data_IF_269660160050
#
_entry.id   IF_269660160050
#
_cell.length_a   1.000
_cell.length_b   1.000
_cell.length_c   1.000
_cell.angle_alpha   90.00
_cell.angle_beta   90.00
_cell.angle_gamma   90.00
#
_symmetry.space_group_name_H-M   'P 1'
#
loop_
_entity.id
_entity.type
_entity.pdbx_description
1 polymer ?
#
# COMPACT_ATOMS: atom_id res chain seq x y z
N UNK A 1 -21.09 -21.35 -0.50
CA UNK A 1 -20.09 -20.38 -0.09
C UNK A 1 -19.23 -19.14 -1.39
N UNK A 2 -19.26 -19.80 -2.32
CA UNK A 2 -19.00 -19.09 -3.57
C UNK A 2 -19.65 -17.85 -3.75
N UNK A 3 -20.83 -17.76 -3.22
CA UNK A 3 -22.08 -16.57 -3.52
C UNK A 3 -21.62 -15.65 -2.26
N UNK A 4 -21.02 -16.29 -1.10
CA UNK A 4 -20.78 -15.39 0.23
C UNK A 4 -19.42 -14.26 -0.26
N UNK A 5 -18.42 -15.69 -0.50
CA UNK A 5 -17.56 -14.53 -0.85
C UNK A 5 -17.35 -13.52 -2.51
N UNK A 6 -18.33 -14.25 -3.27
CA UNK A 6 -18.82 -13.03 -4.48
C UNK A 6 -19.43 -11.79 -4.07
N UNK A 7 -20.38 -12.23 -3.63
CA UNK A 7 -21.57 -11.17 -3.62
C UNK A 7 -21.25 -10.19 -1.84
N UNK A 8 -21.20 -10.91 -0.98
CA UNK A 8 -21.32 -10.36 0.10
C UNK A 8 -20.43 -9.82 0.84
N UNK A 9 -19.02 -10.38 0.91
CA UNK A 9 -17.84 -10.31 1.43
C UNK A 9 -17.17 -9.05 0.54
N UNK A 10 -17.44 -8.54 -0.19
CA UNK A 10 -16.61 -7.83 -1.16
C UNK A 10 -17.37 -6.33 -0.08
N UNK A 11 -18.65 -5.91 -0.16
CA UNK A 11 -19.00 -5.18 0.70
C UNK A 11 -18.66 -4.70 2.09
N UNK A 12 -18.41 -5.95 2.64
CA UNK A 12 -17.47 -6.00 4.12
C UNK A 12 -16.43 -5.61 4.01
N UNK A 13 -15.52 -6.12 2.87
CA UNK A 13 -14.11 -5.98 2.70
C UNK A 13 -13.80 -4.11 2.55
N UNK A 14 -14.67 -3.82 2.00
CA UNK A 14 -14.82 -2.45 1.58
C UNK A 14 -14.97 -1.84 3.03
N UNK A 15 -15.95 -1.82 3.43
CA UNK A 15 -16.48 -0.79 4.48
C UNK A 15 -15.63 -1.28 5.49
N UNK A 16 -14.86 -2.47 5.65
CA UNK A 16 -14.24 -2.72 6.95
C UNK A 16 -12.87 -1.64 6.63
N UNK A 17 -12.30 -2.03 5.18
CA UNK A 17 -11.10 -1.33 4.85
C UNK A 17 -11.23 -0.15 4.73
N UNK A 18 -12.50 1.15 4.71
CA UNK A 18 -12.69 2.50 4.55
C UNK A 18 -12.77 2.89 5.86
N UNK A 19 -13.84 2.11 6.54
CA UNK A 19 -13.91 2.95 7.66
C UNK A 19 -12.42 2.83 8.78
N UNK A 20 -11.71 1.80 8.90
CA UNK A 20 -10.58 1.55 9.17
C UNK A 20 -9.22 2.40 8.54
N UNK A 21 -9.43 3.25 7.91
CA UNK A 21 -8.52 3.50 6.67
C UNK A 21 -8.52 5.30 7.75
N UNK A 22 -10.16 5.94 7.50
CA UNK A 22 -10.61 6.59 8.36
C UNK A 22 -10.53 6.97 9.47
N UNK A 23 -10.64 5.80 10.36
CA UNK A 23 -10.26 5.85 11.78
C UNK A 23 -8.71 6.04 12.12
N UNK A 24 -7.69 4.73 11.14
CA UNK A 24 -6.09 5.11 11.27
C UNK A 24 -5.95 6.88 10.91
N UNK A 25 -6.13 7.81 10.20
CA UNK A 25 -6.35 8.78 9.41
C UNK A 25 -6.62 9.97 10.70
N UNK A 26 -7.79 9.58 11.11
CA UNK A 26 -8.09 10.21 12.41
C UNK A 26 -7.37 9.85 13.76
N UNK A 27 -6.85 9.29 13.89
CA UNK A 27 -5.80 8.91 15.07
C UNK A 27 -4.29 9.44 14.89
N UNK A 28 -4.13 9.51 13.32
CA UNK A 28 -2.77 10.55 13.19
C UNK A 28 -3.20 11.79 13.39
N UNK A 29 -3.94 12.35 12.38
CA UNK A 29 -3.98 13.46 12.72
C UNK A 29 -4.19 13.91 14.10
N UNK A 30 -5.22 13.31 15.32
CA UNK A 30 -5.34 13.66 16.49
C UNK A 30 -3.99 13.89 17.11
N UNK A 31 -3.05 13.06 16.93
CA UNK A 31 -1.61 12.77 17.63
C UNK A 31 -0.50 14.16 17.79
N UNK A 32 -0.55 14.63 19.01
CA UNK A 32 0.19 15.62 19.22
C UNK A 32 1.58 15.20 19.34
N UNK A 33 2.47 15.84 18.45
CA UNK A 33 3.84 16.09 18.98
C UNK A 33 4.49 17.29 19.46
N UNK A 34 5.54 17.27 20.90
CA UNK A 34 5.37 18.74 21.47
C UNK A 34 7.22 18.70 21.25
N UNK A 35 7.89 17.59 20.68
CA UNK A 35 9.08 18.37 20.58
C UNK A 35 9.62 17.92 19.09
N UNK A 36 10.40 19.49 18.35
CA UNK A 36 10.95 19.18 17.15
C UNK A 36 12.12 18.25 16.61
N UNK A 37 11.82 17.29 16.15
CA UNK A 37 13.30 15.95 15.89
C UNK A 37 13.59 16.89 14.34
N UNK A 38 14.22 17.50 14.56
CA UNK A 38 15.27 18.02 12.83
C UNK A 38 16.08 16.45 12.64
N UNK A 39 16.30 15.64 12.11
CA UNK A 39 17.02 15.11 11.42
C UNK A 39 18.10 16.07 10.51
N UNK A 40 19.47 15.97 11.10
CA UNK A 40 20.30 16.75 10.49
C UNK A 40 21.38 15.72 9.52
N UNK A 41 21.80 15.98 8.08
CA UNK A 41 21.54 17.58 7.53
C UNK A 41 20.24 17.66 7.06
N UNK A 42 19.71 18.70 7.59
CA UNK A 42 18.34 19.51 7.04
C UNK A 42 18.47 20.14 6.03
N UNK A 43 17.39 19.75 4.54
CA UNK A 43 17.57 20.97 3.77
C UNK A 43 17.34 22.46 4.35
N UNK A 44 17.38 23.21 4.04
CA UNK A 44 17.85 24.78 3.80
C UNK A 44 16.60 25.81 3.04
N UNK A 45 16.41 24.84 1.97
CA UNK A 45 15.03 25.45 1.57
C UNK A 45 13.88 24.12 1.20
N UNK A 46 12.83 25.29 0.69
CA UNK A 46 11.72 23.79 0.43
C UNK A 46 11.71 23.08 -0.89
N UNK A 47 12.39 23.75 -1.60
CA UNK A 47 12.98 22.71 -3.09
C UNK A 47 13.64 21.71 -2.48
N UNK A 48 14.77 21.81 -1.79
CA UNK A 48 15.72 20.42 -1.07
C UNK A 48 14.87 19.57 -0.27
N UNK A 49 14.17 20.31 0.43
CA UNK A 49 13.00 19.27 1.23
C UNK A 49 12.34 18.22 0.27
N UNK A 50 11.46 18.80 -0.86
CA UNK A 50 11.11 17.96 -1.61
C UNK A 50 11.59 17.40 -2.24
N UNK A 51 12.48 17.37 -3.03
CA UNK A 51 13.47 16.48 -3.20
C UNK A 51 13.98 14.97 -2.85
N UNK A 52 14.39 16.06 -1.33
CA UNK A 52 14.73 14.55 -0.31
C UNK A 52 13.64 13.97 -0.05
N UNK A 53 12.30 14.08 -0.21
CA UNK A 53 10.69 13.40 0.84
C UNK A 53 11.29 12.52 -0.68
N UNK A 54 11.03 13.00 -2.02
CA UNK A 54 10.88 12.61 -3.42
C UNK A 54 12.22 11.05 -3.59
N UNK A 55 13.12 11.36 -3.19
CA UNK A 55 13.95 10.48 -3.28
C UNK A 55 14.09 9.64 -2.41
N UNK A 56 13.25 9.51 -0.77
CA UNK A 56 13.29 8.41 -0.26
C UNK A 56 12.42 7.75 -0.75
N UNK A 57 10.79 8.53 -1.14
CA UNK A 57 9.78 7.80 -1.62
C UNK A 57 9.88 6.75 -2.79
N UNK A 58 10.84 7.26 -3.81
CA UNK A 58 11.32 6.59 -5.13
C UNK A 58 12.28 5.78 -4.89
N UNK A 59 13.12 6.09 -4.32
CA UNK A 59 14.62 5.18 -4.43
C UNK A 59 15.16 4.54 -2.57
N UNK A 60 13.85 4.88 -1.84
CA UNK A 60 14.13 4.55 -0.56
C UNK A 60 15.77 4.83 0.01
N UNK A 61 16.18 6.12 -0.66
CA UNK A 61 17.71 6.64 -0.40
C UNK A 61 18.07 5.99 0.84
N UNK A 62 17.67 6.07 2.44
CA UNK A 62 18.26 6.19 3.53
C UNK A 62 18.66 4.40 3.61
N UNK A 63 17.59 3.94 3.31
CA UNK A 63 17.56 2.21 3.43
C UNK A 63 18.95 1.59 2.45
N UNK A 64 19.12 2.20 1.39
CA UNK A 64 20.13 1.96 0.03
C UNK A 64 21.69 2.31 0.91
N UNK A 65 21.52 3.56 1.63
CA UNK A 65 22.68 3.41 2.44
C UNK A 65 23.14 2.70 3.77
N UNK A 66 21.92 2.18 4.47
CA UNK A 66 22.11 1.54 5.82
C UNK A 66 21.80 0.28 5.45
N UNK A 67 21.24 -0.64 4.29
CA UNK A 67 21.45 -1.86 4.18
C UNK A 67 21.11 -2.27 2.70
N UNK A 68 21.83 -2.39 1.90
CA UNK A 68 21.79 -2.71 0.30
C UNK A 68 21.11 -3.99 0.04
N UNK A 69 21.27 -5.07 0.77
CA UNK A 69 20.50 -6.52 0.67
C UNK A 69 19.13 -6.10 1.34
N UNK A 70 18.61 -5.51 2.09
CA UNK A 70 17.24 -5.03 2.10
C UNK A 70 16.93 -4.23 1.38
N UNK A 71 17.12 -3.42 0.88
CA UNK A 71 17.11 -2.36 -0.04
C UNK A 71 16.39 -3.55 -1.49
N UNK A 72 17.70 -3.62 -1.88
CA UNK A 72 17.69 -4.42 -3.26
C UNK A 72 16.10 -5.34 -3.40
N UNK A 73 16.30 -6.57 -2.11
CA UNK A 73 14.54 -7.18 -1.92
C UNK A 73 13.35 -6.18 -2.31
N UNK A 74 13.62 -5.53 -1.42
CA UNK A 74 12.41 -4.54 -1.02
C UNK A 74 11.84 -2.80 -1.83
N UNK A 75 12.93 -2.83 -2.42
CA UNK A 75 12.81 -1.56 -4.01
C UNK A 75 12.08 -2.36 -4.86
N UNK A 76 12.65 -4.02 -5.48
CA UNK A 76 12.35 -4.41 -6.62
C UNK A 76 10.87 -5.21 -6.03
N UNK A 77 10.55 -5.55 -4.62
CA UNK A 77 9.13 -6.09 -4.30
C UNK A 77 8.06 -4.71 -4.36
N UNK A 78 8.50 -3.41 -3.92
CA UNK A 78 7.36 -2.57 -4.43
C UNK A 78 7.39 -2.10 -5.83
N UNK A 79 8.32 -1.66 -6.55
CA UNK A 79 7.81 -1.64 -8.26
C UNK A 79 7.21 -2.61 -8.87
N UNK A 80 7.97 -3.94 -8.46
CA UNK A 80 6.69 -5.06 -9.23
C UNK A 80 5.37 -5.32 -8.62
N UNK A 81 4.95 -4.78 -7.09
CA UNK A 81 3.91 -4.99 -6.86
C UNK A 81 3.06 -3.79 -7.36
N UNK A 82 3.83 -2.30 -7.09
CA UNK A 82 2.69 -1.30 -8.39
C UNK A 82 2.64 -1.13 -9.48
N UNK A 83 3.52 -1.99 -10.17
CA UNK A 83 3.08 -1.91 -11.13
C UNK A 83 2.18 -3.29 -11.71
N UNK A 84 1.96 -4.32 -10.16
CA UNK A 84 1.01 -5.13 -10.91
C UNK A 84 -0.44 -4.59 -10.12
N UNK A 85 -0.36 -3.63 -9.69
CA UNK A 85 -1.73 -2.82 -8.80
C UNK A 85 -2.12 -2.01 -10.04
N UNK A 86 -0.80 -1.24 -10.56
CA UNK A 86 -1.77 -0.36 -12.08
C UNK A 86 -1.86 -1.70 -13.29
N UNK A 87 -1.64 -2.50 -13.64
CA UNK A 87 -1.51 -3.60 -14.37
C UNK A 87 -3.42 -3.70 -13.99
N UNK A 88 -3.71 -4.50 -12.35
CA UNK A 88 -4.96 -4.88 -12.58
C UNK A 88 -5.70 -3.43 -12.42
N UNK A 89 -5.87 -2.17 -12.26
CA UNK A 89 -6.54 -1.41 -12.64
C UNK A 89 -7.02 -1.20 -14.24
N UNK A 90 -6.27 -0.72 -14.83
CA UNK A 90 -5.91 -0.65 -16.21
C UNK A 90 -6.03 -2.15 -17.27
N UNK A 91 -5.30 -2.82 -16.75
CA UNK A 91 -6.34 -4.00 -17.45
C UNK A 91 -7.35 -4.46 -17.00
N UNK A 92 -7.92 -4.30 -15.99
CA UNK A 92 -9.66 -4.66 -15.84
C UNK A 92 -10.35 -3.55 -16.04
N UNK A 93 -9.77 -2.08 -16.14
CA UNK A 93 -10.40 -1.27 -16.41
C UNK A 93 -10.88 -1.05 -18.21
N UNK A 94 -9.34 -1.22 -18.71
CA UNK A 94 -9.03 -1.07 -20.13
C UNK A 94 -9.56 -2.04 -20.81
N UNK A 95 -9.50 -3.12 -20.13
CA UNK A 95 -9.51 -4.54 -21.15
C UNK A 95 -8.01 -5.05 -21.62
N UNK A 96 -7.16 -4.43 -21.07
CA UNK A 96 -5.27 -4.74 -21.84
C UNK A 96 -4.84 -3.74 -22.67
N UNK A 97 -6.26 -2.74 -22.82
CA UNK A 97 -5.93 -2.13 -23.95
C UNK A 97 -5.36 -0.68 -24.26
N UNK A 98 -4.72 -0.49 -22.69
CA UNK A 98 -4.04 1.01 -22.29
C UNK A 98 -3.08 1.67 -23.46
N UNK A 99 -2.48 0.49 -23.92
CA UNK A 99 -1.26 1.01 -25.15
C UNK A 99 -2.02 1.57 -26.30
N UNK A 100 -2.99 0.78 -26.85
CA UNK A 100 -3.71 1.22 -27.20
C UNK A 100 -4.42 2.21 -27.59
N UNK A 101 -4.95 2.90 -26.66
CA UNK A 101 -5.62 3.91 -26.54
C UNK A 101 -4.76 5.15 -26.44
N UNK A 102 -3.74 4.84 -25.75
CA UNK A 102 -2.27 6.22 -26.10
C UNK A 102 -1.54 6.16 -27.58
N UNK A 103 -2.41 5.19 -28.43
CA UNK A 103 -1.95 5.42 -29.77
C UNK A 103 -0.33 4.57 -30.20
N UNK A 104 0.02 4.08 -29.04
CA UNK A 104 1.70 3.04 -29.08
C UNK A 104 1.47 1.77 -30.21
N UNK A 105 0.32 1.66 -29.72
CA UNK A 105 0.24 -0.05 -30.96
C UNK A 105 -1.41 -0.25 -31.27
N UNK A 106 -1.35 -1.61 -31.87
CA UNK A 106 -2.48 -1.91 -32.34
C UNK A 106 -3.37 -2.87 -30.89
N UNK A 107 -4.57 -3.60 -30.98
CA UNK A 107 -5.51 -3.58 -29.75
C UNK A 107 -4.65 -5.16 -29.32
N UNK A 108 -4.47 -5.84 -30.20
CA UNK A 108 -3.62 -7.52 -29.81
C UNK A 108 -2.59 -7.01 -29.48
N UNK A 109 -1.76 -6.05 -30.17
CA UNK A 109 -0.30 -5.67 -29.38
C UNK A 109 -0.31 -5.02 -27.92
N UNK A 110 -1.39 -4.64 -27.46
CA UNK A 110 -1.73 -4.11 -26.17
C UNK A 110 -2.25 -4.84 -25.64
N UNK A 111 -2.84 -5.92 -25.56
CA UNK A 111 -3.29 -7.24 -24.96
C UNK A 111 -2.26 -7.65 -24.82
N UNK A 112 -1.32 -8.48 -25.33
CA UNK A 112 0.13 -9.07 -25.63
C UNK A 112 0.68 -8.68 -24.46
N UNK A 113 0.78 -7.33 -24.77
CA UNK A 113 2.09 -6.36 -23.47
C UNK A 113 1.20 -6.52 -22.48
N UNK A 114 0.25 -6.05 -22.51
CA UNK A 114 -0.72 -6.14 -21.14
C UNK A 114 0.14 -7.75 -20.22
N UNK A 115 -1.00 -8.58 -20.85
CA UNK A 115 -0.28 -9.69 -20.39
C UNK A 115 0.95 -10.79 -19.74
N UNK A 116 1.94 -9.98 -20.82
CA UNK A 116 3.05 -10.16 -20.62
C UNK A 116 3.65 -9.20 -19.64
N UNK A 117 3.63 -7.93 -19.09
CA UNK A 117 4.18 -7.43 -18.08
C UNK A 117 3.19 -8.11 -16.81
N UNK A 118 2.14 -7.74 -16.83
CA UNK A 118 1.30 -8.69 -15.67
C UNK A 118 2.03 -10.17 -15.50
N UNK A 119 2.34 -11.00 -16.47
CA UNK A 119 3.13 -12.40 -16.00
C UNK A 119 4.32 -12.21 -15.60
N UNK A 120 5.08 -10.99 -16.07
CA UNK A 120 6.72 -11.17 -15.08
C UNK A 120 6.70 -10.14 -14.02
N UNK A 121 5.75 -9.11 -13.83
CA UNK A 121 5.90 -8.47 -12.58
C UNK A 121 5.61 -9.71 -11.92
N UNK A 122 4.33 -10.43 -11.89
CA UNK A 122 3.62 -11.13 -10.69
C UNK A 122 5.15 -12.11 -10.51
N UNK A 123 6.21 -12.87 -11.83
CA UNK A 123 7.31 -13.46 -11.35
C UNK A 123 8.21 -12.50 -10.40
N UNK A 124 8.28 -11.22 -10.70
CA UNK A 124 8.97 -10.47 -9.84
C UNK A 124 8.67 -10.34 -8.27
N UNK A 125 7.31 -9.85 -8.18
CA UNK A 125 7.50 -9.63 -6.98
C UNK A 125 7.04 -11.02 -6.04
N UNK A 126 6.63 -12.21 -6.92
CA UNK A 126 6.57 -13.70 -6.15
C UNK A 126 8.05 -13.93 -5.39
N UNK A 127 9.34 -13.60 -6.64
CA UNK A 127 10.84 -13.90 -6.15
C UNK A 127 11.31 -12.96 -5.17
N UNK A 128 10.57 -11.29 -5.55
CA UNK A 128 11.47 -10.78 -4.27
C UNK A 128 10.87 -10.95 -2.58
N UNK A 129 9.52 -11.12 -2.87
CA UNK A 129 9.08 -11.90 -1.41
C UNK A 129 9.33 -12.92 -1.04
N UNK A 130 9.52 -13.96 -1.61
CA UNK A 130 10.34 -15.18 -1.45
C UNK A 130 11.67 -14.53 -0.74
N UNK A 131 12.76 -13.90 -1.30
CA UNK A 131 13.93 -13.23 -0.61
C UNK A 131 13.92 -12.49 0.33
N UNK A 132 13.21 -11.40 0.74
CA UNK A 132 12.65 -11.16 1.61
C UNK A 132 12.19 -11.81 2.82
N UNK A 133 10.76 -13.26 2.76
CA UNK A 133 11.33 -14.22 3.53
C UNK A 133 12.47 -14.58 3.84
N UNK A 134 13.06 -15.51 3.07
CA UNK A 134 14.69 -16.22 3.11
C UNK A 134 15.21 -15.27 3.98
N UNK A 135 15.35 -13.89 3.71
CA UNK A 135 16.30 -13.22 5.00
C UNK A 135 15.83 -13.20 6.12
N UNK A 136 14.88 -12.81 6.31
CA UNK A 136 14.34 -12.80 7.32
C UNK A 136 14.24 -14.24 8.40
N UNK A 137 13.94 -15.29 7.69
CA UNK A 137 14.36 -16.56 8.43
C UNK A 137 15.71 -17.09 8.67
N UNK A 138 16.98 -16.43 7.86
CA UNK A 138 17.89 -16.71 7.89
C UNK A 138 19.33 -15.67 8.44
N UNK A 139 18.82 -14.27 8.39
CA UNK A 139 19.90 -13.58 9.01
C UNK A 139 19.47 -13.12 10.77
N UNK A 140 20.14 -13.62 11.49
CA UNK A 140 19.60 -13.60 13.00
C UNK A 140 19.75 -12.53 13.83
N UNK A 141 19.91 -11.25 13.45
CA UNK A 141 19.39 -9.94 13.57
C UNK A 141 18.56 -8.97 13.18
N UNK A 142 18.18 -10.15 11.86
CA UNK A 142 16.41 -9.68 11.62
C UNK A 142 15.52 -10.33 12.54
N UNK A 143 16.11 -11.54 12.50
CA UNK A 143 14.89 -12.55 12.95
C UNK A 143 14.51 -11.98 14.78
N UNK A 144 15.50 -12.09 15.20
CA UNK A 144 15.92 -11.07 16.75
C UNK A 144 14.77 -9.77 16.56
N UNK A 145 14.53 -9.13 16.08
CA UNK A 145 13.73 -8.26 15.55
C UNK A 145 12.41 -8.30 14.75
N UNK A 146 11.82 -9.26 14.15
CA UNK A 146 10.96 -9.34 13.88
C UNK A 146 9.90 -9.97 14.89
N UNK A 147 8.45 -9.75 14.42
CA UNK A 147 7.33 -9.97 14.96
C UNK A 147 6.76 -11.29 14.14
N UNK A 148 5.57 -11.85 15.05
CA UNK A 148 5.03 -12.95 13.98
C UNK A 148 4.38 -12.09 12.73
N UNK A 149 3.96 -11.13 13.29
CA UNK A 149 2.75 -10.41 12.55
C UNK A 149 4.06 -9.94 10.87
N UNK A 150 4.98 -9.79 11.25
CA UNK A 150 5.90 -9.60 9.79
C UNK A 150 6.08 -10.72 8.77
N UNK A 151 6.08 -11.83 9.52
CA UNK A 151 6.16 -13.21 9.21
C UNK A 151 4.54 -13.48 8.09
N UNK A 152 3.54 -13.23 9.05
CA UNK A 152 2.41 -12.99 8.12
C UNK A 152 1.79 -12.40 7.29
N UNK A 153 2.13 -11.33 7.19
CA UNK A 153 2.23 -9.95 6.08
C UNK A 153 2.94 -10.48 4.55
N UNK A 154 3.95 -10.97 4.65
CA UNK A 154 4.97 -11.49 4.25
C UNK A 154 4.09 -13.27 3.10
N UNK A 155 3.81 -13.99 3.89
CA UNK A 155 3.12 -15.07 3.37
C UNK A 155 1.54 -15.01 3.04
N UNK A 156 1.08 -13.91 3.26
CA UNK A 156 -0.36 -13.45 2.83
C UNK A 156 -0.04 -13.01 1.51
N UNK A 157 0.68 -12.21 1.20
CA UNK A 157 1.36 -11.65 -0.01
C UNK A 157 1.91 -12.54 -1.12
N UNK A 158 2.60 -13.19 -0.47
CA UNK A 158 3.21 -14.80 -1.52
C UNK A 158 1.71 -15.21 -1.90
N UNK A 159 0.58 -15.85 -0.69
CA UNK A 159 -0.16 -16.36 -1.20
C UNK A 159 -1.46 -16.19 -2.00
N UNK A 160 -1.42 -14.70 -2.11
CA UNK A 160 -2.11 -13.94 -3.08
C UNK A 160 -1.70 -13.92 -4.45
N UNK A 161 -0.17 -13.34 -4.39
CA UNK A 161 0.36 -13.46 -5.65
C UNK A 161 0.72 -14.82 -6.49
N UNK A 162 0.85 -16.05 -5.68
CA UNK A 162 1.05 -17.61 -5.90
C UNK A 162 -0.56 -17.96 -6.77
N UNK A 163 -0.97 -17.68 -6.56
CA UNK A 163 -3.12 -17.54 -6.90
C UNK A 163 -3.60 -17.01 -8.28
N UNK A 164 -2.38 -15.90 -7.67
CA UNK A 164 -2.11 -14.74 -9.16
C UNK A 164 -1.63 -15.14 -10.67
N UNK A 165 -0.56 -15.74 -10.20
CA UNK A 165 0.09 -16.20 -11.18
C UNK A 165 0.10 -17.92 -11.48
N UNK A 166 -0.92 -18.84 -10.70
CA UNK A 166 -1.41 -20.11 -11.07
C UNK A 166 -2.44 -19.94 -12.21
N UNK A 167 -3.20 -18.57 -12.18
CA UNK A 167 -4.03 -18.23 -13.13
C UNK A 167 -3.52 -17.72 -14.27
N UNK A 168 -2.22 -17.00 -14.59
CA UNK A 168 -1.77 -16.34 -15.76
C UNK A 168 -0.88 -17.64 -15.99
N UNK A 169 -0.19 -18.71 -15.19
CA UNK A 169 0.30 -19.98 -16.06
C UNK A 169 -0.42 -21.13 -16.47
N UNK A 170 -1.81 -21.29 -16.03
CA UNK A 170 -2.51 -22.59 -16.11
C UNK A 170 -3.66 -21.88 -16.65
N UNK A 171 -3.68 -22.15 -18.35
CA UNK A 171 -4.64 -21.48 -18.99
C UNK A 171 -6.36 -22.02 -18.73
N UNK A 172 -6.10 -23.22 -18.18
CA UNK A 172 -7.45 -23.83 -17.49
C UNK A 172 -8.07 -23.15 -16.62
N UNK A 173 -7.35 -22.53 -15.30
CA UNK A 173 -7.42 -21.97 -13.98
C UNK A 173 -7.81 -20.55 -14.34
N UNK A 174 -7.20 -20.00 -15.77
CA UNK A 174 -6.94 -18.49 -15.72
C UNK A 174 -8.84 -18.16 -16.40
N UNK A 175 -9.01 -16.13 -16.09
CA UNK A 175 -9.81 -15.98 -15.97
C UNK A 175 -9.65 -14.20 -17.17
N UNK A 176 -10.53 -14.27 -18.29
CA UNK A 176 -10.05 -12.89 -19.27
C UNK A 176 -10.74 -11.50 -18.34
N UNK A 177 -9.82 -10.60 -19.02
CA UNK A 177 -10.74 -9.59 -17.86
C UNK A 177 -12.00 -8.98 -18.15
N UNK A 178 -12.88 -9.30 -19.22
CA UNK A 178 -14.22 -9.34 -19.68
C UNK A 178 -14.59 -9.52 -18.53
N UNK A 179 -14.88 -11.29 -18.35
CA UNK A 179 -16.01 -11.34 -16.95
C UNK A 179 -15.69 -10.78 -15.26
N UNK A 180 -14.31 -10.35 -15.20
CA UNK A 180 -13.75 -9.67 -14.34
C UNK A 180 -14.36 -8.13 -14.19
N UNK A 181 -13.98 -7.48 -15.50
CA UNK A 181 -14.44 -6.05 -15.19
C UNK A 181 -16.02 -6.09 -14.90
N UNK A 182 -16.95 -6.83 -15.64
CA UNK A 182 -18.09 -6.97 -15.63
C UNK A 182 -18.72 -7.21 -14.51
N UNK A 183 -17.83 -8.33 -13.55
CA UNK A 183 -18.50 -8.55 -11.81
C UNK A 183 -18.05 -7.42 -11.22
N UNK A 184 -17.04 -6.47 -11.94
CA UNK A 184 -16.44 -5.24 -11.00
C UNK A 184 -18.02 -4.55 -11.10
N UNK A 185 -18.11 -3.84 -12.02
CA UNK A 185 -19.08 -3.47 -12.45
C UNK A 185 -20.63 -3.45 -11.76
N UNK A 186 -20.56 -4.89 -12.02
CA UNK A 186 -21.86 -5.71 -11.03
C UNK A 186 -21.67 -5.12 -9.61
N UNK A 187 -20.96 -5.16 -8.66
CA UNK A 187 -20.49 -4.68 -7.51
C UNK A 187 -21.20 -3.29 -7.54
N UNK A 188 -20.41 -2.79 -8.17
CA UNK A 188 -20.44 -1.68 -8.28
C UNK A 188 -21.75 -0.56 -8.64
N UNK A 189 -23.13 -1.00 -9.04
CA UNK A 189 -23.90 -1.24 -9.22
C UNK A 189 -24.72 -1.48 -8.38
N UNK A 190 -24.55 -2.42 -7.59
CA UNK A 190 -25.32 -3.00 -6.52
C UNK A 190 -26.40 -3.93 -6.92
N UNK A 191 -25.81 -4.69 -8.96
CA UNK A 191 -26.35 -5.73 -9.22
C UNK A 191 -26.14 -7.23 -8.77
N UNK A 192 -26.99 -7.78 -8.29
CA UNK A 192 -26.61 -9.26 -8.01
C UNK A 192 -26.07 -10.12 -8.79
N UNK A 193 -24.94 -10.87 -7.96
CA UNK A 193 -24.26 -11.71 -8.83
C UNK A 193 -24.73 -13.37 -9.22
N UNK A 194 -25.22 -13.51 -10.49
CA UNK A 194 -26.01 -14.60 -11.18
C UNK A 194 -24.88 -15.83 -10.78
N UNK A 195 -25.80 -17.05 -11.15
CA UNK A 195 -25.33 -18.04 -10.84
C UNK A 195 -24.28 -18.52 -12.48
N UNK A 196 -25.38 -17.94 -13.79
CA UNK A 196 -24.34 -18.12 -14.77
C UNK A 196 -23.33 -17.38 -15.23
N UNK A 197 -22.72 -16.41 -14.46
CA UNK A 197 -21.42 -15.43 -14.42
C UNK A 197 -20.07 -16.73 -14.35
N UNK A 198 -19.43 -16.13 -15.52
CA UNK A 198 -18.42 -17.11 -15.31
C UNK A 198 -16.84 -17.10 -14.07
N UNK A 199 -17.16 -16.36 -13.47
CA UNK A 199 -16.83 -15.91 -12.19
C UNK A 199 -17.15 -16.77 -10.83
N UNK A 200 -18.50 -17.54 -11.05
CA UNK A 200 -18.51 -18.16 -10.33
C UNK A 200 -18.55 -19.64 -10.77
N UNK A 201 -17.86 -19.91 -11.78
CA UNK A 201 -17.14 -21.13 -12.03
C UNK A 201 -15.44 -21.48 -12.09
N UNK A 202 -14.80 -20.17 -11.71
CA UNK A 202 -13.45 -20.36 -11.33
C UNK A 202 -12.75 -20.11 -10.37
N UNK A 203 -12.57 -21.26 -9.32
CA UNK A 203 -11.83 -21.46 -8.09
C UNK A 203 -10.95 -20.36 -7.65
N UNK A 204 -9.81 -20.57 -8.89
CA UNK A 204 -8.76 -19.76 -8.26
C UNK A 204 -8.84 -18.53 -8.39
N UNK A 205 -10.08 -17.73 -8.95
CA UNK A 205 -10.00 -16.54 -9.12
C UNK A 205 -11.07 -16.76 -7.76
N UNK A 206 -12.01 -16.95 -7.36
CA UNK A 206 -12.42 -16.79 -6.25
C UNK A 206 -11.90 -17.04 -5.01
N UNK A 207 -10.39 -17.96 -4.91
CA UNK A 207 -9.90 -18.16 -4.12
C UNK A 207 -9.03 -16.70 -3.89
N UNK A 208 -8.16 -16.72 -4.51
CA UNK A 208 -7.18 -15.28 -4.87
C UNK A 208 -8.24 -13.80 -4.46
N UNK A 209 -9.31 -13.82 -5.03
CA UNK A 209 -10.57 -12.89 -4.71
C UNK A 209 -10.75 -12.79 -3.13
N UNK A 210 -11.15 -13.91 -2.38
CA UNK A 210 -11.01 -14.08 -0.99
C UNK A 210 -9.93 -13.59 -0.40
N UNK A 211 -8.63 -13.90 -0.93
CA UNK A 211 -7.11 -13.46 0.04
C UNK A 211 -7.09 -12.31 -0.33
N UNK A 212 -7.78 -11.73 -1.28
CA UNK A 212 -7.30 -9.65 -1.16
C UNK A 212 -8.23 -9.27 -0.23
N UNK A 213 -9.82 -10.01 -0.12
CA UNK A 213 -10.58 -9.41 0.96
C UNK A 213 -10.21 -9.46 2.30
N UNK A 214 -9.60 -10.82 2.59
CA UNK A 214 -8.85 -10.82 3.68
C UNK A 214 -8.01 -10.26 4.15
N UNK A 215 -6.96 -9.64 2.78
CA UNK A 215 -5.77 -8.77 3.11
C UNK A 215 -7.10 -7.25 3.38
N UNK A 216 -7.62 -7.13 2.74
CA UNK A 216 -8.64 -5.77 2.48
C UNK A 216 -8.62 -5.51 3.87
N UNK A 217 -9.88 -6.16 4.80
CA UNK A 217 -10.16 -6.33 6.20
C UNK A 217 -8.77 -6.10 7.05
N UNK A 218 -7.62 -6.55 6.98
CA UNK A 218 -6.31 -6.72 7.97
C UNK A 218 -5.74 -5.37 7.46
N UNK A 219 -5.73 -5.11 6.09
CA UNK A 219 -4.45 -4.39 6.14
C UNK A 219 -4.84 -2.32 6.70
N UNK A 220 -6.05 -1.89 7.07
CA UNK A 220 -6.41 -1.21 8.04
C UNK A 220 -5.67 -1.04 9.66
N UNK A 221 -5.76 -2.74 10.15
CA UNK A 221 -5.14 -2.46 11.21
C UNK A 221 -3.64 -3.06 11.08
N UNK A 222 -3.00 -3.21 9.88
CA UNK A 222 -1.62 -3.72 10.19
C UNK A 222 -0.41 -2.75 9.49
N UNK A 223 0.94 -3.52 9.22
CA UNK A 223 2.25 -2.64 9.03
C UNK A 223 2.38 -2.55 7.79
N UNK A 224 1.10 -3.08 7.20
CA UNK A 224 1.26 -2.72 5.17
C UNK A 224 1.01 -1.08 5.52
N UNK A 225 0.11 -0.71 6.10
CA UNK A 225 -0.76 0.95 6.06
C UNK A 225 0.52 1.93 5.94
N UNK A 226 2.27 1.40 5.52
CA UNK A 226 3.00 2.06 6.23
C UNK A 226 3.12 3.58 5.27
N UNK A 227 2.94 3.26 4.02
CA UNK A 227 2.37 4.74 3.08
C UNK A 227 1.99 5.90 3.35
N UNK A 228 0.54 5.97 3.67
CA UNK A 228 -0.14 7.11 4.32
C UNK A 228 1.15 7.01 5.95
N UNK A 229 1.09 6.21 6.64
CA UNK A 229 1.66 6.78 7.80
C UNK A 229 2.75 7.47 7.89
N UNK A 230 3.77 7.12 6.61
CA UNK A 230 4.55 8.03 6.49
C UNK A 230 4.54 9.54 5.78
N UNK A 231 3.83 9.92 5.75
CA UNK A 231 3.01 10.96 5.03
C UNK A 231 2.53 11.86 6.11
N UNK A 232 1.42 10.74 6.62
CA UNK A 232 1.35 11.41 8.10
C UNK A 232 2.04 11.74 9.04
N UNK A 233 2.95 10.72 9.45
CA UNK A 233 4.45 11.46 10.47
C UNK A 233 5.23 12.63 9.87
N UNK A 234 5.10 12.89 8.81
CA UNK A 234 6.11 13.68 8.56
C UNK A 234 4.88 15.11 8.55
N UNK A 235 3.65 14.91 7.92
CA UNK A 235 2.62 16.40 8.36
C UNK A 235 2.57 16.75 10.05
N UNK A 236 2.72 15.93 10.69
CA UNK A 236 2.29 16.08 12.16
C UNK A 236 3.98 16.36 12.96
N UNK A 237 5.42 15.82 12.40
CA UNK A 237 6.78 16.64 12.73
C UNK A 237 6.60 18.09 12.28
N UNK A 238 6.17 18.17 11.05
CA UNK A 238 6.45 19.58 10.58
C UNK A 238 5.49 20.82 11.75
N UNK A 239 4.13 20.27 12.50
CA UNK A 239 3.77 20.88 13.41
C UNK A 239 3.47 20.50 14.74
N UNK A 240 5.22 20.90 15.34
CA UNK A 240 4.90 21.13 16.66
C UNK A 240 3.77 21.04 17.50
N UNK A 241 3.17 20.99 18.64
CA UNK A 241 2.20 21.84 19.18
C UNK A 241 2.90 22.94 20.77
N UNK A 242 2.89 24.01 20.40
CA UNK A 242 3.57 24.86 21.51
C UNK A 242 3.02 25.08 22.66
N UNK A 243 1.77 24.46 22.96
CA UNK A 243 1.06 24.19 23.65
C UNK A 243 0.71 22.74 24.69
N UNK A 244 0.98 22.50 26.18
CA UNK A 244 0.80 21.31 26.76
C UNK A 244 -0.66 20.98 26.04
N UNK A 245 -0.30 18.77 25.62
CA UNK A 245 -1.83 18.60 25.83
C UNK A 245 -3.04 18.88 26.83
N UNK A 246 -3.89 18.41 26.55
CA UNK A 246 -5.16 18.43 27.71
C UNK A 246 -4.50 17.56 28.76
N UNK A 247 -5.04 18.12 30.22
CA UNK A 247 -4.72 17.83 31.34
C UNK A 247 -3.21 17.25 31.59
N UNK A 248 -2.36 18.07 30.96
CA UNK A 248 -0.72 18.36 30.90
C UNK A 248 -0.49 20.29 31.57
N UNK A 249 -0.95 20.36 32.66
CA UNK A 249 -1.04 21.95 32.35
C UNK A 249 0.79 22.02 33.38
N UNK A 250 1.69 22.92 32.97
CA UNK A 250 3.15 23.37 32.95
C UNK A 250 4.16 22.53 32.57
N UNK A 251 3.70 21.48 31.44
CA UNK A 251 4.94 20.55 30.81
C UNK A 251 5.46 22.02 29.91
N UNK A 252 6.97 22.16 30.08
CA UNK A 252 7.73 22.51 28.91
C UNK A 252 7.32 22.14 27.43
N UNK A 253 6.95 22.95 26.30
CA UNK A 253 6.78 22.32 24.98
C UNK A 253 7.72 23.15 24.22
N UNK A 254 8.01 22.59 23.19
CA UNK A 254 9.75 22.94 22.78
C UNK A 254 10.80 23.11 23.47
N UNK A 255 11.45 22.42 22.41
CA UNK A 255 13.29 22.01 23.22
C UNK A 255 13.85 23.24 22.88
N UNK A 256 13.32 24.40 23.30
CA UNK A 256 14.35 25.68 23.91
C UNK A 256 14.22 25.81 25.49
N UNK A 257 13.73 24.97 26.09
CA UNK A 257 13.63 25.68 27.63
C UNK A 257 12.39 26.51 28.18
N UNK A 258 12.21 26.94 27.12
CA UNK A 258 11.19 28.45 27.28
C UNK A 258 9.79 27.88 28.03
N UNK A 259 9.91 28.24 29.11
CA UNK A 259 8.62 27.78 30.05
C UNK A 259 7.53 28.98 29.20
N UNK A 260 6.42 28.61 28.75
CA UNK A 260 5.13 29.11 28.06
C UNK A 260 4.59 30.49 29.06
N UNK A 261 5.54 31.44 29.63
CA UNK A 261 4.32 32.60 30.38
C UNK A 261 3.61 32.75 29.68
N UNK A 262 2.01 32.59 30.50
CA UNK A 262 1.12 33.08 29.57
C UNK A 262 1.10 34.53 29.51
N UNK A 263 1.31 34.82 28.00
CA UNK A 263 1.09 36.21 27.33
C UNK A 263 1.05 36.48 25.80
N UNK A 264 -0.13 36.67 25.36
CA UNK A 264 -0.42 37.12 24.03
C UNK A 264 0.21 36.30 22.67
N UNK A 265 -1.52 35.48 22.05
CA UNK A 265 -1.47 35.85 20.74
C UNK A 265 -0.76 36.96 20.33
N UNK A 266 0.13 36.46 19.07
CA UNK A 266 0.33 38.05 17.95
C UNK A 266 0.73 37.07 16.52
N UNK A 267 -0.15 37.38 16.07
CA UNK A 267 -0.56 36.92 14.02
C UNK A 267 0.27 37.63 14.23
N UNK A 268 1.22 37.42 13.15
CA UNK A 268 2.66 37.65 12.19
C UNK A 268 2.36 37.26 10.87
N UNK A 269 1.79 38.10 10.17
CA UNK A 269 1.39 38.29 8.64
C UNK A 269 2.98 37.91 7.63
N UNK A 270 2.62 37.24 6.54
CA UNK A 270 3.14 37.82 5.22
C UNK A 270 3.50 39.12 5.29
N UNK A 271 4.97 39.53 5.60
CA UNK A 271 5.66 40.05 3.99
C UNK A 271 7.18 39.90 3.82
#
# INVERSE_FOLDING_TARGET
MTYFILQILPYISVSVLVLGLLYRMGRWAGGRIVHNITLTPAPTTQAGALLDIAAEVVFFRSLYKADKPLWTGGWIMHVALFSILGGHIMGIGLLGLQFYYIGLTSEHTSEYLSNLLGTSFGVVVLLALLYLLYRRLTVNEVKQVSAPSDYLHLLMLIAIVSVGNLMRFVPEWGIHYEPVRDYVANLLTLTPVTPDMEVMHKPLFVLHLLLVQILMIYLPFSKLLHIPGMFAHRWIINRPYVEPAPGMPGVAVGGTGHAVSGGQSASGGVQ
#
